data_IF_444820422974
#
_entry.id   IF_444820422974
#
_cell.length_a   1.000
_cell.length_b   1.000
_cell.length_c   1.000
_cell.angle_alpha   90.00
_cell.angle_beta   90.00
_cell.angle_gamma   90.00
#
_symmetry.space_group_name_H-M   'P 1'
#
loop_
_entity.id
_entity.type
_entity.pdbx_description
1 polymer ?
#
# COMPACT_ATOMS: atom_id res chain seq x y z
N UNK A 1 -22.85 -1.23 -6.44
CA UNK A 1 -22.32 -2.03 -5.34
C UNK A 1 -20.81 -2.82 -5.89
N UNK A 2 -20.08 -2.48 -4.83
CA UNK A 2 -18.34 -4.03 -4.99
C UNK A 2 -18.58 -4.66 -3.55
N UNK A 3 -19.30 -5.91 -4.04
CA UNK A 3 -19.55 -6.96 -3.25
C UNK A 3 -18.02 -7.68 -3.08
N UNK A 4 -17.70 -8.23 -2.03
CA UNK A 4 -16.67 -8.48 -1.74
C UNK A 4 -15.08 -8.36 -3.36
N UNK A 5 -15.10 -6.91 -3.10
CA UNK A 5 -13.51 -6.93 -3.52
C UNK A 5 -12.66 -6.17 -2.85
N UNK A 6 -11.35 -7.00 -2.52
CA UNK A 6 -10.21 -6.96 -1.46
C UNK A 6 -9.78 -5.91 -2.36
N UNK A 7 -8.58 -4.56 -0.98
CA UNK A 7 -7.46 -3.89 -1.70
C UNK A 7 -8.16 -2.67 -2.03
N UNK A 8 -7.37 -1.66 -1.35
CA UNK A 8 -7.64 -0.36 -1.66
C UNK A 8 -7.00 0.49 -3.00
N UNK A 9 -7.71 1.10 -3.63
CA UNK A 9 -7.38 1.59 -4.90
C UNK A 9 -6.31 2.93 -4.83
N UNK A 10 -6.39 3.83 -3.41
CA UNK A 10 -5.11 4.58 -3.08
C UNK A 10 -5.18 5.44 -4.04
N UNK A 11 -5.93 6.13 -5.39
CA UNK A 11 -6.19 7.04 -6.24
C UNK A 11 -5.54 6.52 -7.37
N UNK A 12 -4.81 5.24 -7.58
CA UNK A 12 -3.73 4.93 -8.41
C UNK A 12 -4.38 4.07 -9.28
N UNK A 13 -3.48 3.89 -10.39
CA UNK A 13 -3.43 2.66 -11.39
C UNK A 13 -3.10 1.10 -10.64
N UNK A 14 -3.19 0.39 -11.25
CA UNK A 14 -2.25 -1.20 -11.36
C UNK A 14 -0.75 -0.94 -10.99
N UNK A 15 -0.54 -0.61 -11.82
CA UNK A 15 0.92 -0.41 -12.01
C UNK A 15 1.90 0.30 -10.41
N UNK A 16 1.33 1.57 -10.61
CA UNK A 16 1.76 2.26 -9.44
C UNK A 16 1.60 2.18 -8.07
N UNK A 17 0.23 1.31 -7.69
CA UNK A 17 -0.26 0.44 -6.74
C UNK A 17 1.32 -0.53 -6.94
N UNK A 18 1.51 -1.70 -7.71
CA UNK A 18 2.07 -2.22 -7.57
C UNK A 18 3.82 -2.09 -6.86
N UNK A 19 4.10 -0.58 -7.72
CA UNK A 19 5.40 0.03 -6.98
C UNK A 19 5.47 0.60 -5.79
N UNK A 20 4.06 1.06 -5.47
CA UNK A 20 4.54 1.60 -3.86
C UNK A 20 4.04 0.61 -3.13
N UNK A 21 3.40 -0.42 -3.52
CA UNK A 21 3.96 -1.43 -1.69
C UNK A 21 5.09 -1.83 -1.86
N UNK A 22 6.28 -2.48 -3.15
CA UNK A 22 7.12 -2.84 -3.08
C UNK A 22 8.07 -1.88 -2.21
N UNK A 23 8.00 -0.40 -2.40
CA UNK A 23 8.54 0.60 -2.08
C UNK A 23 8.41 0.20 -0.26
N UNK A 24 7.26 0.72 0.35
CA UNK A 24 6.87 0.53 1.19
C UNK A 24 7.10 -0.87 2.34
N UNK A 25 7.09 -1.88 1.44
CA UNK A 25 7.49 -3.11 2.34
C UNK A 25 9.03 -2.89 2.23
N UNK A 26 9.90 -2.49 1.23
CA UNK A 26 11.58 -2.20 1.06
C UNK A 26 12.15 -1.33 2.52
N UNK A 27 11.24 -0.33 2.41
CA UNK A 27 11.49 0.72 3.08
C UNK A 27 11.32 0.55 4.83
N UNK A 28 10.17 -0.24 5.11
CA UNK A 28 10.15 -0.83 6.18
C UNK A 28 11.17 -2.25 7.02
N UNK A 29 11.35 -3.11 5.87
CA UNK A 29 12.40 -3.93 5.98
C UNK A 29 13.90 -3.03 6.32
N UNK A 30 14.14 -1.88 5.96
CA UNK A 30 15.47 -1.44 5.89
C UNK A 30 15.53 -0.29 7.13
N UNK A 31 14.28 0.54 7.38
CA UNK A 31 14.48 1.29 8.27
C UNK A 31 13.51 0.66 9.09
N UNK A 32 13.28 -0.44 9.62
CA UNK A 32 12.32 -1.20 11.07
C UNK A 32 10.91 -0.59 11.19
N UNK A 33 11.05 1.07 10.43
CA UNK A 33 9.96 1.80 11.15
C UNK A 33 9.68 2.43 9.82
N UNK A 34 8.77 3.17 9.47
CA UNK A 34 8.56 3.83 8.21
C UNK A 34 6.92 5.05 8.99
N UNK A 35 7.05 6.09 8.59
CA UNK A 35 5.77 6.99 8.78
C UNK A 35 5.10 7.07 7.41
N UNK A 36 3.84 7.16 7.07
CA UNK A 36 3.06 6.69 5.76
C UNK A 36 1.53 7.08 6.54
N UNK A 37 0.95 7.01 5.05
CA UNK A 37 -0.67 7.49 5.40
C UNK A 37 -1.30 6.23 6.13
N UNK A 38 -2.02 6.57 7.02
CA UNK A 38 -3.21 5.59 7.86
C UNK A 38 -3.56 4.57 6.46
N UNK A 39 -4.32 5.17 5.18
CA UNK A 39 -4.69 4.25 4.19
C UNK A 39 -3.62 3.74 3.24
N UNK A 40 -2.40 4.33 2.99
CA UNK A 40 -1.59 3.00 2.70
C UNK A 40 -0.71 1.81 3.57
N UNK A 41 -0.93 2.23 4.97
CA UNK A 41 -0.16 1.58 6.19
C UNK A 41 -1.17 0.21 6.20
N UNK A 42 -2.88 0.30 6.23
CA UNK A 42 -4.11 -0.66 5.98
C UNK A 42 -3.88 -1.48 4.95
N UNK A 43 -3.37 -0.97 3.80
CA UNK A 43 -3.23 -1.80 2.47
C UNK A 43 -2.20 -2.59 2.39
N UNK A 44 -1.07 -1.94 3.54
CA UNK A 44 0.01 -3.21 3.21
C UNK A 44 -0.18 -4.60 4.52
N UNK A 45 -0.99 -4.20 5.43
CA UNK A 45 -1.43 -4.79 6.44
C UNK A 45 -2.98 -6.38 5.50
#
# INVERSE_FOLDING_TARGET
MKHARAGKKLGRDSAHRKALYSNLAGALIEHGRIQTTEAKAKAVK
#
